data_IF_152840904289
#
_entry.id   IF_152840904289
#
_cell.length_a   1.000
_cell.length_b   1.000
_cell.length_c   1.000
_cell.angle_alpha   90.00
_cell.angle_beta   90.00
_cell.angle_gamma   90.00
#
_symmetry.space_group_name_H-M   'P 1'
#
loop_
_entity.id
_entity.type
_entity.pdbx_description
1 polymer ?
#
# COMPACT_ATOMS: atom_id res chain seq x y z
N UNK A 1 -6.08 1.25 2.45
CA UNK A 1 -6.53 0.31 1.76
C UNK A 1 -6.55 -0.90 1.70
N UNK A 2 -7.49 -1.93 1.81
CA UNK A 2 -7.47 -3.14 1.93
C UNK A 2 -6.28 -4.01 1.15
N UNK A 3 -5.70 -5.43 1.82
CA UNK A 3 -4.66 -5.73 1.60
C UNK A 3 -5.33 -6.35 0.30
N UNK A 4 -6.36 -7.01 0.18
CA UNK A 4 -7.64 -7.73 -0.24
C UNK A 4 -6.77 -7.53 -2.33
N UNK A 5 -6.94 -5.94 -2.21
CA UNK A 5 -6.77 -5.61 -3.83
C UNK A 5 -5.74 -6.11 -4.17
N UNK A 6 -4.62 -5.62 -3.50
CA UNK A 6 -3.09 -6.20 -3.58
C UNK A 6 -3.17 -7.40 -4.04
N UNK A 7 -3.07 -8.51 -2.99
CA UNK A 7 -3.20 -10.03 -3.28
C UNK A 7 -3.91 -10.60 -4.44
N UNK A 8 -5.03 -9.76 -4.98
CA UNK A 8 -6.31 -9.95 -5.61
C UNK A 8 -5.69 -9.94 -7.44
N UNK A 9 -4.73 -8.65 -6.99
CA UNK A 9 -4.13 -7.97 -8.52
C UNK A 9 -2.11 -8.11 -8.37
N UNK A 10 -2.26 -9.45 -7.74
CA UNK A 10 -0.96 -9.22 -7.52
C UNK A 10 0.45 -9.89 -8.43
N UNK A 11 -0.42 -10.53 -9.40
CA UNK A 11 0.38 -10.75 -10.85
C UNK A 11 0.67 -9.44 -11.83
N UNK A 12 -0.69 -8.66 -11.65
CA UNK A 12 -0.43 -7.39 -12.32
C UNK A 12 0.28 -6.22 -11.81
N UNK A 13 0.64 -6.36 -10.01
CA UNK A 13 1.32 -5.78 -9.56
C UNK A 13 3.08 -6.06 -9.24
N UNK A 14 2.87 -7.29 -9.71
CA UNK A 14 4.29 -8.16 -9.89
C UNK A 14 5.52 -7.18 -10.99
N UNK A 15 4.95 -6.93 -11.81
CA UNK A 15 5.63 -5.62 -12.64
C UNK A 15 6.17 -5.10 -12.36
N UNK A 16 5.21 -4.23 -11.44
CA UNK A 16 5.76 -2.90 -10.68
C UNK A 16 6.64 -2.64 -9.58
N UNK A 17 6.50 -4.18 -8.80
CA UNK A 17 7.30 -4.06 -7.72
C UNK A 17 8.80 -4.62 -8.31
N UNK A 18 8.68 -5.41 -9.59
CA UNK A 18 10.12 -5.13 -10.75
C UNK A 18 11.30 -4.21 -10.89
N UNK A 19 10.00 -3.63 -10.80
CA UNK A 19 10.45 -2.19 -11.44
C UNK A 19 11.09 -1.00 -10.49
N UNK A 20 10.48 -1.32 -9.06
CA UNK A 20 10.98 -0.50 -7.85
C UNK A 20 11.53 -0.97 -7.37
N UNK A 21 12.09 -1.92 -6.72
CA UNK A 21 13.05 -3.15 -6.70
C UNK A 21 13.86 -3.56 -7.25
N UNK A 22 14.16 -3.79 -8.39
CA UNK A 22 14.92 -4.50 -9.34
C UNK A 22 15.26 -5.80 -8.67
N UNK A 23 15.62 -5.80 -7.94
CA UNK A 23 16.32 -7.40 -7.58
C UNK A 23 15.33 -8.43 -7.06
N UNK A 24 14.23 -8.30 -6.81
CA UNK A 24 12.68 -9.21 -6.76
C UNK A 24 12.57 -9.66 -8.30
N UNK A 25 12.43 -10.88 -8.37
CA UNK A 25 11.71 -11.64 -9.01
C UNK A 25 10.03 -11.20 -9.17
N UNK A 26 9.55 -11.86 -10.38
CA UNK A 26 8.13 -11.89 -10.48
C UNK A 26 7.96 -13.48 -9.87
N UNK A 27 8.56 -14.41 -9.92
CA UNK A 27 8.49 -15.60 -9.33
C UNK A 27 8.13 -15.63 -7.74
N UNK A 28 9.27 -14.91 -7.18
CA UNK A 28 9.47 -14.24 -5.86
C UNK A 28 8.53 -13.54 -5.35
N UNK A 29 7.86 -12.77 -6.19
CA UNK A 29 6.40 -11.67 -5.43
C UNK A 29 5.25 -12.60 -5.96
N UNK A 30 5.28 -13.17 -6.72
CA UNK A 30 4.08 -13.95 -6.84
C UNK A 30 4.14 -15.17 -5.97
N UNK A 31 4.73 -15.71 -5.06
CA UNK A 31 4.88 -16.94 -4.18
C UNK A 31 4.65 -16.34 -2.56
N UNK A 32 4.58 -14.92 -2.42
CA UNK A 32 4.22 -14.07 -0.93
C UNK A 32 2.96 -13.76 -1.62
N UNK A 33 1.84 -14.40 -3.12
CA UNK A 33 0.70 -13.83 -2.72
C UNK A 33 -0.33 -12.68 -2.71
N UNK A 34 1.07 -11.88 -2.48
CA UNK A 34 0.66 -10.60 -2.37
C UNK A 34 0.32 -10.31 -0.51
N UNK A 35 0.86 -11.09 0.14
CA UNK A 35 0.76 -11.10 1.66
C UNK A 35 2.00 -9.83 2.16
N UNK A 36 1.69 -8.63 2.74
CA UNK A 36 2.32 -7.72 3.13
C UNK A 36 3.48 -8.06 3.83
N UNK A 37 3.25 -9.15 4.99
CA UNK A 37 4.36 -9.09 6.12
C UNK A 37 5.19 -10.21 5.10
N UNK A 38 5.14 -11.17 4.00
CA UNK A 38 5.39 -11.99 3.46
C UNK A 38 6.45 -11.17 2.24
N UNK A 39 5.75 -10.31 2.09
CA UNK A 39 6.66 -9.09 1.00
C UNK A 39 7.78 -8.51 1.61
N UNK A 40 7.72 -8.13 3.00
CA UNK A 40 8.26 -7.49 3.70
C UNK A 40 9.59 -8.14 4.03
N UNK A 41 9.09 -9.64 4.70
CA UNK A 41 10.11 -10.70 4.67
C UNK A 41 11.28 -10.66 3.19
N UNK A 42 10.39 -10.70 1.92
CA UNK A 42 11.48 -10.83 0.63
C UNK A 42 12.51 -9.68 0.26
N UNK A 43 11.68 -8.40 0.48
CA UNK A 43 12.25 -7.16 0.38
C UNK A 43 13.26 -6.53 1.21
N UNK A 44 13.39 -7.45 2.54
CA UNK A 44 14.36 -7.16 2.97
C UNK A 44 15.47 -8.00 3.05
N UNK A 45 14.79 -9.62 2.81
CA UNK A 45 16.24 -10.52 2.12
C UNK A 45 16.88 -10.25 0.87
N UNK A 46 16.36 -9.72 0.04
CA UNK A 46 16.21 -9.60 -1.26
C UNK A 46 17.27 -8.74 -1.79
N UNK A 47 16.76 -7.20 -1.32
CA UNK A 47 17.08 -5.93 -1.28
C UNK A 47 18.11 -5.42 -0.34
N UNK A 48 18.13 -6.10 0.84
CA UNK A 48 19.03 -5.70 2.20
C UNK A 48 18.36 -4.79 3.03
N UNK A 49 17.15 -4.63 3.00
CA UNK A 49 16.98 -3.80 3.85
C UNK A 49 16.41 -3.74 5.45
N UNK A 50 16.28 -2.85 6.03
CA UNK A 50 15.84 -2.71 7.18
C UNK A 50 13.98 -2.75 7.16
N UNK A 51 14.07 -3.44 8.55
CA UNK A 51 12.44 -4.19 8.55
C UNK A 51 11.50 -2.72 8.57
N UNK A 52 11.94 -1.71 8.82
CA UNK A 52 11.37 -0.28 8.85
C UNK A 52 11.07 0.47 7.94
N UNK A 53 12.20 0.51 6.66
CA UNK A 53 12.31 0.26 5.06
C UNK A 53 11.62 -0.60 4.85
N UNK A 54 11.98 -1.37 4.30
CA UNK A 54 10.91 -2.48 4.15
C UNK A 54 9.27 -2.50 4.23
N UNK A 55 8.90 -2.07 5.25
CA UNK A 55 7.64 -1.61 5.76
C UNK A 55 7.36 -0.59 5.06
N UNK A 56 8.62 0.56 5.09
CA UNK A 56 7.87 1.62 4.07
C UNK A 56 7.61 2.23 2.93
N UNK A 57 8.54 1.37 2.21
CA UNK A 57 8.49 1.29 1.17
C UNK A 57 6.75 0.40 0.37
N UNK A 58 6.55 -0.90 1.12
CA UNK A 58 5.72 -1.44 0.61
C UNK A 58 4.45 -0.35 0.83
N UNK A 59 4.57 0.10 2.03
CA UNK A 59 3.41 1.01 2.32
C UNK A 59 2.65 2.15 1.14
N UNK A 60 4.24 2.82 0.78
CA UNK A 60 4.56 3.69 -0.21
C UNK A 60 3.93 3.33 -1.43
N UNK A 61 4.65 1.78 -1.54
CA UNK A 61 3.76 1.13 -2.98
C UNK A 61 2.36 0.73 -2.99
N UNK A 62 2.15 0.60 -1.99
CA UNK A 62 0.52 -0.19 -1.83
C UNK A 62 -0.37 1.33 -2.03
N UNK A 63 0.03 2.58 -1.56
CA UNK A 63 -0.87 3.68 -1.88
C UNK A 63 -0.53 4.11 -3.56
N UNK A 64 0.49 3.91 -4.40
CA UNK A 64 0.56 4.29 -5.56
C UNK A 64 -0.50 3.21 -6.21
N UNK A 65 0.07 1.68 -6.05
CA UNK A 65 -1.07 1.08 -7.09
C UNK A 65 -2.72 0.81 -6.54
N UNK A 66 -2.99 1.03 -5.12
CA UNK A 66 -4.16 1.85 -4.69
C UNK A 66 -4.81 3.02 -5.85
N UNK A 67 -4.03 4.16 -5.78
CA UNK A 67 -3.87 5.07 -6.75
C UNK A 67 -4.25 4.61 -8.38
N UNK A 68 -3.21 3.77 -8.79
CA UNK A 68 -3.22 3.45 -10.81
C UNK A 68 -4.66 2.40 -10.69
N UNK A 69 -4.89 1.73 -9.71
CA UNK A 69 -5.99 0.70 -9.94
C UNK A 69 -7.49 0.78 -9.15
N UNK A 70 -7.44 1.79 -8.38
CA UNK A 70 -8.50 2.13 -8.06
C UNK A 70 -8.79 3.86 -8.52
N UNK A 71 -8.24 4.04 -9.67
CA UNK A 71 -8.45 5.69 -10.30
C UNK A 71 -9.91 5.96 -10.53
N UNK A 72 -11.08 5.00 -10.48
CA UNK A 72 -12.60 5.32 -10.19
C UNK A 72 -12.55 5.95 -8.97
N UNK A 73 -12.06 7.19 -9.05
CA UNK A 73 -13.73 8.56 -9.06
C UNK A 73 -14.02 8.86 -7.84
N UNK A 74 -12.93 8.75 -6.80
CA UNK A 74 -13.43 9.19 -4.90
C UNK A 74 -12.19 10.58 -4.71
N UNK A 75 -11.80 11.23 -5.39
CA UNK A 75 -11.91 13.28 -4.65
C UNK A 75 -12.96 13.24 -3.97
N UNK A 76 -12.40 12.68 -3.08
CA UNK A 76 -13.04 13.29 -1.82
C UNK A 76 -13.77 12.60 -1.09
N UNK A 77 -12.96 12.03 0.64
CA UNK A 77 -13.07 12.32 1.66
C UNK A 77 -12.25 12.26 3.19
N UNK A 78 -11.00 12.37 2.47
CA UNK A 78 -10.08 12.90 3.58
C UNK A 78 -10.52 14.25 4.06
N UNK A 79 -11.22 14.83 3.49
CA UNK A 79 -11.28 16.39 4.12
C UNK A 79 -12.53 16.24 4.77
N UNK A 80 -13.43 15.02 5.43
CA UNK A 80 -14.60 15.26 6.02
C UNK A 80 -14.35 15.24 7.17
N UNK A 81 -13.12 14.39 7.74
CA UNK A 81 -12.64 14.00 8.79
C UNK A 81 -12.40 14.88 10.02
N UNK A 82 -12.24 16.00 9.16
CA UNK A 82 -11.47 17.51 10.00
C UNK A 82 -12.83 18.52 10.39
N UNK A 83 -13.62 18.23 9.83
CA UNK A 83 -14.65 19.31 10.30
C UNK A 83 -16.08 18.93 11.01
N UNK A 84 -15.89 17.28 11.35
CA UNK A 84 -17.27 17.32 12.56
C UNK A 84 -16.66 17.32 13.80
N UNK A 85 -15.26 17.35 14.49
CA UNK A 85 -15.26 17.85 15.69
C UNK A 85 -15.85 18.95 16.16
N UNK A 86 -15.29 19.84 15.25
CA UNK A 86 -15.66 21.50 15.38
C UNK A 86 -16.75 22.34 16.10
N UNK A 87 -17.70 21.05 15.31
CA UNK A 87 -19.59 21.59 15.19
C UNK A 87 -19.88 21.40 16.81
N UNK A 88 -19.45 20.00 17.78
CA UNK A 88 -19.60 19.57 18.75
C UNK A 88 -19.63 20.80 20.10
N UNK A 89 -18.75 21.22 19.91
CA UNK A 89 -18.65 22.70 20.81
C UNK A 89 -19.42 24.01 21.18
N UNK A 90 -20.01 23.74 20.59
CA UNK A 90 -20.76 25.48 20.66
C UNK A 90 -22.12 25.05 20.98
N UNK A 91 -22.86 23.64 21.21
CA UNK A 91 -23.88 23.92 22.18
C UNK A 91 -23.18 24.09 23.91
N UNK A 92 -22.78 24.64 24.30
CA UNK A 92 -22.48 25.10 25.79
C UNK A 92 -23.59 26.68 25.73
N UNK A 93 -24.58 26.69 26.27
CA UNK A 93 -25.42 27.68 26.73
C UNK A 93 -27.00 26.39 26.74
#
# INVERSE_FOLDING_TARGET
MNKDIFQGKIKEISGELRKKWGALTDDDIQKTKGNMEALSGLVQQKIGLSKEEASKQLSEFMTDIDKKFTSTGESASDKVNSKIDAIKNKLSH
#
